data_IF_563192380752
#
_entry.id   IF_563192380752
#
_cell.length_a   1.000
_cell.length_b   1.000
_cell.length_c   1.000
_cell.angle_alpha   90.00
_cell.angle_beta   90.00
_cell.angle_gamma   90.00
#
_symmetry.space_group_name_H-M   'P 1'
#
loop_
_entity.id
_entity.type
_entity.pdbx_description
1 polymer ?
#
# COMPACT_ATOMS: atom_id res chain seq x y z
N UNK A 1 31.77 50.68 12.25
CA UNK A 1 31.74 49.79 12.54
C UNK A 1 30.58 48.64 12.30
N UNK A 2 30.80 47.59 11.53
CA UNK A 2 31.98 46.53 11.21
C UNK A 2 32.15 45.74 12.05
N UNK A 3 31.47 44.46 12.13
CA UNK A 3 31.70 43.76 11.30
C UNK A 3 30.93 42.10 11.81
N UNK A 4 30.07 41.41 11.05
CA UNK A 4 30.19 39.71 10.52
C UNK A 4 29.45 38.92 11.92
N UNK A 5 28.72 37.82 11.33
CA UNK A 5 29.25 36.95 11.71
C UNK A 5 28.21 35.60 12.12
N UNK A 6 27.86 34.57 10.79
CA UNK A 6 26.95 33.69 11.64
C UNK A 6 26.08 32.98 10.60
N UNK A 7 26.63 32.53 9.04
CA UNK A 7 25.94 31.35 8.80
C UNK A 7 24.91 29.80 9.16
N UNK A 8 24.52 29.99 8.13
CA UNK A 8 23.71 28.12 8.06
C UNK A 8 22.38 28.35 8.73
N UNK A 9 21.66 27.42 8.05
CA UNK A 9 21.78 26.67 6.62
C UNK A 9 20.18 26.81 6.39
N UNK A 10 19.84 26.48 4.78
CA UNK A 10 18.85 26.10 4.22
C UNK A 10 18.56 24.47 4.56
N UNK A 11 17.63 24.65 5.50
CA UNK A 11 17.10 22.58 5.87
C UNK A 11 16.33 22.66 4.92
N UNK A 12 16.88 21.75 3.68
CA UNK A 12 16.73 21.06 2.97
C UNK A 12 14.81 20.29 3.30
N UNK A 13 13.82 20.65 2.76
CA UNK A 13 12.96 19.53 2.78
C UNK A 13 13.30 17.74 2.55
N UNK A 14 13.36 17.38 3.98
CA UNK A 14 13.15 16.33 4.08
C UNK A 14 11.52 16.09 3.81
N UNK A 15 11.32 14.72 2.91
CA UNK A 15 10.49 14.28 2.93
C UNK A 15 10.12 13.41 4.03
N UNK A 16 8.88 13.78 4.66
CA UNK A 16 8.57 13.76 6.26
C UNK A 16 8.16 12.26 6.45
N UNK A 17 8.78 11.83 7.65
CA UNK A 17 8.50 10.17 8.09
C UNK A 17 7.13 9.98 7.97
N UNK A 18 6.62 9.58 6.43
CA UNK A 18 5.10 9.11 6.87
C UNK A 18 4.88 8.09 7.47
N UNK A 19 4.04 8.21 8.64
CA UNK A 19 3.53 7.95 9.73
C UNK A 19 3.20 6.28 9.43
N UNK A 20 3.56 5.58 10.45
CA UNK A 20 3.39 4.16 10.17
C UNK A 20 1.59 3.44 9.76
N UNK A 21 1.77 2.69 9.07
CA UNK A 21 0.67 1.60 8.60
C UNK A 21 -0.07 0.82 9.63
N UNK A 22 -1.22 1.00 10.52
CA UNK A 22 -1.73 -0.05 11.24
C UNK A 22 -1.42 -1.92 10.28
N UNK A 23 -0.83 -2.45 10.26
CA UNK A 23 -0.66 -3.19 9.20
C UNK A 23 -0.68 -4.60 10.59
N UNK A 24 -1.80 -5.82 10.72
CA UNK A 24 -1.86 -6.79 11.52
C UNK A 24 -0.87 -7.63 10.71
N UNK A 25 0.54 -7.55 10.38
CA UNK A 25 1.02 -8.53 9.96
C UNK A 25 2.36 -8.62 10.65
N UNK A 26 2.85 -9.78 10.46
CA UNK A 26 4.49 -10.18 11.58
C UNK A 26 5.55 -10.38 10.33
N UNK A 27 5.66 -10.72 9.50
CA UNK A 27 6.50 -10.72 8.37
C UNK A 27 7.02 -9.68 7.79
N UNK A 28 8.07 -9.26 8.00
CA UNK A 28 9.22 -7.73 7.48
C UNK A 28 8.91 -7.57 6.19
N UNK A 29 9.27 -9.01 5.48
CA UNK A 29 8.77 -8.36 4.37
C UNK A 29 7.54 -8.47 3.45
N UNK A 30 6.36 -9.46 3.65
CA UNK A 30 5.17 -8.99 3.55
C UNK A 30 4.74 -7.26 4.09
N UNK A 31 5.12 -7.11 4.78
CA UNK A 31 4.91 -5.44 5.64
C UNK A 31 5.52 -4.46 4.37
N UNK A 32 6.36 -4.46 4.18
CA UNK A 32 7.36 -4.15 3.38
C UNK A 32 6.16 -3.91 1.71
N UNK A 33 5.94 -5.25 1.23
CA UNK A 33 5.76 -5.19 0.04
C UNK A 33 3.91 -4.66 0.07
N UNK A 34 3.32 -4.89 1.23
CA UNK A 34 2.05 -4.38 1.03
C UNK A 34 2.10 -2.78 1.45
N UNK A 35 3.13 -2.26 2.38
CA UNK A 35 3.40 -0.86 2.58
C UNK A 35 3.99 -0.26 0.97
N UNK A 36 4.48 -0.98 -0.24
CA UNK A 36 4.79 -0.63 -1.52
C UNK A 36 3.90 -0.51 -2.41
N UNK A 37 2.87 -1.50 -2.30
CA UNK A 37 1.22 -1.64 -2.77
C UNK A 37 0.40 -0.83 -2.32
N UNK A 38 0.35 -0.15 -1.39
CA UNK A 38 -0.74 1.12 -0.82
C UNK A 38 -0.58 2.11 -1.04
N UNK A 39 1.54 2.81 -1.26
CA UNK A 39 1.93 3.90 -1.89
C UNK A 39 1.79 4.01 -3.17
N UNK A 40 1.75 2.25 -3.85
CA UNK A 40 1.39 3.01 -5.24
C UNK A 40 -0.23 3.72 -5.28
N UNK A 41 -1.30 2.58 -4.56
CA UNK A 41 -3.05 2.60 -4.16
C UNK A 41 -2.80 4.42 -4.28
N UNK A 42 -2.00 4.77 -3.44
CA UNK A 42 -2.12 6.24 -2.50
C UNK A 42 -1.89 7.56 -3.87
N UNK A 43 -1.16 7.02 -4.39
CA UNK A 43 -0.27 7.93 -5.69
C UNK A 43 -1.21 7.57 -6.49
N UNK A 44 -1.96 6.69 -7.09
CA UNK A 44 -2.50 6.27 -8.14
C UNK A 44 -1.80 5.48 -9.44
N UNK A 45 -0.92 5.07 -8.81
CA UNK A 45 0.32 4.20 -9.51
C UNK A 45 1.48 5.04 -10.41
N UNK A 46 2.56 4.54 -10.92
CA UNK A 46 2.06 3.27 -11.93
C UNK A 46 1.99 1.86 -11.35
N UNK A 47 1.50 1.01 -11.69
CA UNK A 47 1.20 -0.05 -11.37
C UNK A 47 2.29 -0.73 -12.18
N UNK A 48 3.02 -2.03 -11.80
CA UNK A 48 3.57 -2.96 -12.04
C UNK A 48 2.93 -3.57 -12.99
N UNK A 49 1.60 -4.34 -12.71
CA UNK A 49 0.89 -5.71 -13.26
C UNK A 49 0.11 -4.69 -14.06
N UNK A 50 -0.60 -5.50 -15.17
CA UNK A 50 -1.89 -4.96 -16.26
C UNK A 50 -3.01 -4.93 -15.48
N UNK A 51 -3.36 -6.34 -14.01
CA UNK A 51 -4.57 -6.17 -13.65
C UNK A 51 -4.57 -5.55 -12.30
N UNK A 52 -3.61 -4.75 -11.72
CA UNK A 52 -3.48 -3.84 -11.00
C UNK A 52 -4.46 -2.50 -11.39
N UNK A 53 -5.51 -2.51 -10.55
CA UNK A 53 -6.60 -1.09 -10.62
C UNK A 53 -7.95 -1.90 -11.05
N UNK A 54 -7.94 -3.08 -11.68
CA UNK A 54 -9.00 -3.81 -12.23
C UNK A 54 -9.95 -4.11 -11.17
N UNK A 55 -11.46 -4.44 -11.84
CA UNK A 55 -12.78 -4.82 -11.02
C UNK A 55 -12.48 -6.25 -9.95
N UNK A 56 -12.38 -6.30 -8.47
CA UNK A 56 -12.37 -7.34 -7.79
C UNK A 56 -13.79 -7.43 -7.40
N UNK A 57 -14.53 -8.63 -8.66
CA UNK A 57 -15.69 -8.81 -8.38
C UNK A 57 -16.77 -9.48 -7.18
N UNK A 58 -15.27 -9.95 -6.18
CA UNK A 58 -15.84 -10.20 -4.68
C UNK A 58 -17.30 -11.51 -4.76
N UNK A 59 -17.05 -12.17 -5.96
CA UNK A 59 -18.05 -13.76 -6.85
C UNK A 59 -18.43 -14.48 -5.50
N UNK A 60 -17.48 -14.73 -4.31
CA UNK A 60 -17.76 -15.32 -3.33
C UNK A 60 -18.20 -14.93 -2.27
N UNK A 61 -18.86 -13.99 -2.09
CA UNK A 61 -18.84 -12.53 -1.24
C UNK A 61 -18.50 -12.91 0.17
N UNK A 62 -16.84 -12.93 0.16
CA UNK A 62 -15.86 -13.23 1.27
C UNK A 62 -15.63 -11.41 1.74
N UNK A 63 -15.63 -10.75 1.21
CA UNK A 63 -16.02 -9.55 1.45
C UNK A 63 -17.57 -8.47 1.36
N UNK A 64 -17.54 -7.85 3.08
CA UNK A 64 -18.54 -6.88 2.37
C UNK A 64 -19.41 -6.65 0.94
N UNK A 65 -20.66 -6.22 0.60
CA UNK A 65 -20.58 -5.22 -0.83
C UNK A 65 -19.96 -4.34 -0.53
N UNK A 66 -19.00 -3.38 -2.32
CA UNK A 66 -18.64 -2.62 -2.57
C UNK A 66 -18.15 -2.63 -3.95
N UNK A 67 -17.05 -1.59 -4.33
CA UNK A 67 -16.88 -1.72 -5.53
C UNK A 67 -15.61 -1.55 -5.28
N UNK A 68 -15.04 -3.11 -5.46
CA UNK A 68 -13.39 -3.62 -4.88
C UNK A 68 -12.34 -3.08 -6.27
N UNK A 69 -11.62 -2.46 -6.09
CA UNK A 69 -10.20 -3.15 -7.26
C UNK A 69 -9.06 -3.46 -6.52
N UNK A 70 -8.34 -4.58 -7.40
CA UNK A 70 -7.52 -4.99 -7.44
C UNK A 70 -5.64 -5.16 -7.23
N UNK A 71 -4.88 -4.93 -6.56
CA UNK A 71 -3.84 -4.80 -6.69
C UNK A 71 -2.52 -6.11 -6.48
N UNK A 72 -1.83 -6.18 -7.52
CA UNK A 72 -0.83 -7.01 -6.49
C UNK A 72 0.38 -6.89 -5.60
N UNK A 73 0.29 -7.60 -4.74
CA UNK A 73 1.15 -7.59 -3.77
C UNK A 73 2.68 -8.45 -4.49
N UNK A 74 4.01 -7.62 -4.75
CA UNK A 74 5.02 -8.31 -4.84
C UNK A 74 5.36 -10.02 -3.83
N UNK A 75 6.03 -10.84 -4.08
CA UNK A 75 6.39 -11.98 -3.62
C UNK A 75 7.72 -11.58 -3.83
N UNK A 76 8.81 -11.76 -2.84
CA UNK A 76 10.00 -11.89 -3.43
C UNK A 76 10.60 -13.09 -4.07
N UNK A 77 11.53 -12.67 -4.58
CA UNK A 77 11.97 -14.07 -5.74
C UNK A 77 11.26 -14.36 -6.57
N UNK A 78 9.69 -14.71 -6.56
CA UNK A 78 8.52 -14.68 -7.57
C UNK A 78 9.02 -14.27 -9.30
N UNK A 79 9.02 -14.71 -9.73
CA UNK A 79 8.61 -14.54 -11.34
C UNK A 79 7.42 -14.36 -12.12
N UNK A 80 6.51 -14.06 -11.26
CA UNK A 80 5.30 -14.52 -11.62
C UNK A 80 4.84 -13.19 -10.64
N UNK A 81 3.24 -13.01 -10.83
CA UNK A 81 2.44 -12.15 -9.69
C UNK A 81 2.18 -12.61 -8.62
N UNK A 82 2.38 -14.17 -8.12
CA UNK A 82 2.04 -15.09 -6.84
C UNK A 82 0.54 -14.64 -6.31
N UNK A 83 0.36 -14.90 -5.50
CA UNK A 83 -0.88 -14.89 -4.38
C UNK A 83 -1.29 -13.94 -3.85
N UNK A 84 -0.73 -12.87 -3.60
CA UNK A 84 -0.91 -11.98 -2.84
C UNK A 84 -1.39 -10.78 -3.24
N UNK A 85 -2.24 -10.32 -3.13
CA UNK A 85 -3.25 -9.19 -2.98
C UNK A 85 -3.43 -8.08 -2.11
N UNK A 86 -3.58 -7.08 -2.17
CA UNK A 86 -4.32 -5.96 -1.72
C UNK A 86 -5.92 -5.53 -2.60
N UNK A 87 -7.13 -5.60 -1.61
CA UNK A 87 -8.02 -4.95 -2.65
C UNK A 87 -8.91 -4.18 -1.67
N UNK A 88 -9.19 -2.71 -2.69
CA UNK A 88 -9.46 -1.07 -1.78
C UNK A 88 -10.69 -1.25 -2.25
N UNK A 89 -11.83 -1.12 -1.68
CA UNK A 89 -12.92 -0.47 -1.95
C UNK A 89 -12.99 1.05 -2.20
N UNK A 90 -12.99 1.60 -3.58
CA UNK A 90 -12.89 2.33 -4.09
C UNK A 90 -13.90 3.80 -3.82
N UNK A 91 -15.06 3.53 -3.00
CA UNK A 91 -15.72 4.06 -2.15
C UNK A 91 -15.66 4.56 -0.88
N UNK A 92 -15.05 3.55 -0.02
CA UNK A 92 -15.32 3.79 1.18
C UNK A 92 -13.84 3.76 1.45
N UNK A 93 -12.87 3.58 0.97
CA UNK A 93 -11.56 3.10 1.05
C UNK A 93 -11.06 1.74 2.17
N UNK A 94 -12.35 1.27 2.50
CA UNK A 94 -11.70 -0.35 3.05
C UNK A 94 -11.09 -0.76 2.62
N UNK A 95 -9.34 -1.38 2.95
CA UNK A 95 -9.04 -2.12 2.42
C UNK A 95 -8.73 -3.29 2.84
N UNK A 96 -8.26 -4.40 2.38
CA UNK A 96 -8.10 -5.91 2.92
C UNK A 96 -6.87 -6.18 1.77
N UNK A 97 -6.17 -7.05 2.48
CA UNK A 97 -5.03 -7.94 2.15
C UNK A 97 -5.47 -9.31 2.10
N UNK A 98 -4.95 -10.00 1.08
CA UNK A 98 -5.03 -11.96 0.70
C UNK A 98 -3.54 -12.37 0.80
N UNK A 99 -3.06 -12.92 1.20
CA UNK A 99 -1.71 -13.95 1.38
C UNK A 99 -2.07 -15.14 0.03
N UNK A 100 -3.12 -15.64 0.18
CA UNK A 100 -3.68 -16.97 -0.21
C UNK A 100 -4.71 -16.98 -1.50
N UNK A 101 -4.32 -15.60 -2.17
CA UNK A 101 -5.42 -15.35 -3.33
C UNK A 101 -7.00 -15.59 -3.20
N UNK A 102 -7.09 -14.70 -2.34
CA UNK A 102 -8.76 -14.41 -2.40
C UNK A 102 -9.47 -15.03 -1.59
N UNK A 103 -8.81 -16.54 -0.84
CA UNK A 103 -9.12 -17.67 0.32
C UNK A 103 -9.09 -17.08 1.43
N UNK A 104 -8.55 -15.98 2.11
CA UNK A 104 -8.97 -15.29 3.54
C UNK A 104 -8.59 -14.00 3.08
N UNK A 105 -8.87 -12.95 4.30
CA UNK A 105 -8.69 -11.65 4.00
C UNK A 105 -8.72 -11.29 5.29
N UNK A 106 -7.77 -10.56 6.02
CA UNK A 106 -7.48 -9.75 6.56
C UNK A 106 -7.31 -7.80 6.05
N UNK A 107 -8.09 -6.90 7.48
CA UNK A 107 -8.41 -5.99 7.15
C UNK A 107 -6.89 -4.91 7.49
N UNK A 108 -6.82 -4.15 6.52
CA UNK A 108 -6.18 -3.44 7.26
C UNK A 108 -5.49 -1.79 6.90
N UNK A 109 -5.28 -1.07 7.59
CA UNK A 109 -5.36 0.76 7.47
C UNK A 109 -4.41 1.00 6.52
N UNK A 110 -4.96 1.65 5.23
CA UNK A 110 -4.10 2.17 3.94
C UNK A 110 -3.46 3.64 4.49
N UNK A 111 -3.84 3.85 5.38
CA UNK A 111 -3.66 5.39 6.07
C UNK A 111 -2.14 5.36 6.79
N UNK A 112 -1.02 6.08 6.72
CA UNK A 112 -0.24 6.57 7.47
C UNK A 112 -0.66 7.48 9.03
N UNK A 113 -0.07 7.02 9.59
CA UNK A 113 -0.72 7.68 10.79
C UNK A 113 0.09 8.00 11.89
#
# INVERSE_FOLDING_TARGET
MALLGGRSSVGTSTLGAKGARNLPLKDADRIAEVNKTLDRIETGGPFPYKQDGTIFRNKEGKLPEGDYREYTVDTPGANNRAKRRVVQDASSGRTYYTEDHYDNFIQVDPIRR
#
